data_IF_989150802182
#
_entry.id   IF_989150802182
#
_cell.length_a   1.000
_cell.length_b   1.000
_cell.length_c   1.000
_cell.angle_alpha   90.00
_cell.angle_beta   90.00
_cell.angle_gamma   90.00
#
_symmetry.space_group_name_H-M   'P 1'
#
loop_
_entity.id
_entity.type
_entity.pdbx_description
1 polymer ?
#
# COMPACT_ATOMS: atom_id res chain seq x y z
N UNK A 1 -15.31 15.27 1.24
CA UNK A 1 -14.17 15.25 1.16
C UNK A 1 -13.70 14.32 0.01
N UNK A 2 -14.47 13.35 -1.20
CA UNK A 2 -13.94 13.14 -2.30
C UNK A 2 -13.80 13.86 -3.73
N UNK A 3 -14.46 15.12 -3.49
CA UNK A 3 -13.71 15.98 -4.71
C UNK A 3 -12.73 16.83 -4.00
N UNK A 4 -12.54 17.10 -2.55
CA UNK A 4 -11.11 17.67 -2.19
C UNK A 4 -10.44 17.11 -2.37
N UNK A 5 -10.16 15.28 -2.40
CA UNK A 5 -8.99 14.30 -2.74
C UNK A 5 -8.48 14.59 -4.14
N UNK A 6 -9.27 14.67 -5.49
CA UNK A 6 -8.64 15.51 -6.62
C UNK A 6 -7.95 17.03 -7.19
N UNK A 7 -8.51 18.14 -5.70
CA UNK A 7 -8.21 19.18 -5.63
C UNK A 7 -6.42 19.02 -4.54
N UNK A 8 -6.48 18.32 -3.60
CA UNK A 8 -5.71 18.39 -2.37
C UNK A 8 -4.27 17.79 -3.24
N UNK A 9 -4.16 16.75 -3.88
CA UNK A 9 -3.35 15.90 -4.36
C UNK A 9 -2.74 16.40 -5.49
N UNK A 10 -1.22 16.89 -6.15
CA UNK A 10 -0.86 16.80 -7.46
C UNK A 10 -0.86 15.67 -8.47
N UNK A 11 -1.02 14.91 -8.09
CA UNK A 11 -0.91 13.41 -8.76
C UNK A 11 -2.19 12.65 -8.62
N UNK A 12 -2.64 11.58 -9.55
CA UNK A 12 -3.63 10.43 -8.96
C UNK A 12 -3.29 9.77 -7.96
N UNK A 13 -3.63 10.29 -7.15
CA UNK A 13 -3.15 9.93 -5.56
C UNK A 13 -4.21 8.86 -4.90
N UNK A 14 -3.89 7.52 -4.90
CA UNK A 14 -5.27 6.44 -5.16
C UNK A 14 -5.17 5.74 -3.48
N UNK A 15 -4.02 6.27 -2.70
CA UNK A 15 -4.90 5.55 -1.60
C UNK A 15 -5.89 6.43 -0.93
N UNK A 16 -6.74 5.13 -0.59
CA UNK A 16 -8.04 5.78 -0.22
C UNK A 16 -8.14 5.90 1.52
N UNK A 17 -6.73 5.62 2.23
CA UNK A 17 -6.63 6.43 3.62
C UNK A 17 -6.27 7.77 3.36
N UNK A 18 -6.45 8.48 2.54
CA UNK A 18 -5.86 9.74 2.43
C UNK A 18 -7.66 10.59 2.45
N UNK A 19 -8.81 10.01 2.28
CA UNK A 19 -10.19 10.37 2.60
C UNK A 19 -9.76 10.52 4.28
N UNK A 20 -9.99 9.82 5.19
CA UNK A 20 -10.10 9.80 6.53
C UNK A 20 -9.18 10.61 6.91
N UNK A 21 -7.64 10.85 6.18
CA UNK A 21 -6.64 12.01 6.62
C UNK A 21 -6.80 13.10 6.95
N UNK A 22 -7.72 13.46 5.47
CA UNK A 22 -8.70 14.70 5.29
C UNK A 22 -9.13 15.13 6.05
N UNK A 23 -10.40 13.94 6.13
CA UNK A 23 -10.80 14.47 7.49
C UNK A 23 -10.55 14.78 8.99
N UNK A 24 -9.84 13.87 9.16
CA UNK A 24 -8.73 13.59 10.98
C UNK A 24 -8.46 15.31 10.49
N UNK A 25 -7.55 15.55 9.73
CA UNK A 25 -6.58 17.28 9.96
C UNK A 25 -8.17 18.40 9.93
N UNK A 26 -9.09 17.92 9.00
CA UNK A 26 -10.36 19.58 8.81
C UNK A 26 -10.74 19.34 10.81
N UNK A 27 -11.17 17.96 10.97
CA UNK A 27 -11.54 17.79 12.74
C UNK A 27 -10.38 18.50 13.52
N UNK A 28 -9.06 17.65 13.21
CA UNK A 28 -7.55 18.48 14.00
C UNK A 28 -8.05 20.05 14.14
N UNK A 29 -7.88 20.59 12.74
CA UNK A 29 -8.12 21.81 12.95
C UNK A 29 -8.84 22.85 13.65
N UNK A 30 -9.85 22.42 14.57
CA UNK A 30 -10.92 22.83 15.29
C UNK A 30 -10.48 23.28 16.49
N UNK A 31 -9.10 22.62 17.05
CA UNK A 31 -8.97 22.47 18.24
C UNK A 31 -6.98 23.25 18.43
N UNK A 32 -6.10 22.59 17.26
CA UNK A 32 -5.06 22.82 17.20
C UNK A 32 -4.63 23.16 15.87
N UNK A 33 -3.49 24.10 15.93
CA UNK A 33 -2.89 24.21 14.69
C UNK A 33 -1.17 23.07 14.40
N UNK A 34 -1.09 22.59 15.42
CA UNK A 34 0.52 21.29 15.13
C UNK A 34 -0.18 20.37 15.99
N UNK A 35 0.32 18.80 15.40
CA UNK A 35 -0.12 17.76 16.07
C UNK A 35 0.98 16.79 16.22
N UNK A 36 0.91 15.75 16.65
CA UNK A 36 2.22 15.02 16.57
C UNK A 36 1.79 13.34 16.46
N UNK A 37 2.10 13.30 15.27
CA UNK A 37 1.96 11.62 14.85
C UNK A 37 3.01 10.75 14.70
N UNK A 38 2.57 9.39 14.49
CA UNK A 38 3.26 8.76 14.73
C UNK A 38 3.94 7.85 13.73
N UNK A 39 4.02 8.76 12.55
CA UNK A 39 4.49 8.08 11.03
C UNK A 39 6.20 7.84 10.98
N UNK A 40 6.88 6.52 10.62
CA UNK A 40 7.68 6.56 10.61
C UNK A 40 8.09 5.51 11.53
N UNK A 41 7.51 5.51 12.46
CA UNK A 41 7.50 4.38 13.52
C UNK A 41 7.19 2.62 13.19
N UNK A 42 6.03 2.34 12.17
CA UNK A 42 6.22 0.92 11.45
C UNK A 42 7.04 0.81 10.69
N UNK A 43 8.16 1.83 9.97
CA UNK A 43 9.02 1.13 9.32
C UNK A 43 10.47 1.02 9.69
N UNK A 44 10.59 1.90 10.82
CA UNK A 44 11.76 1.82 11.67
C UNK A 44 12.05 0.78 12.76
N UNK A 45 11.03 0.50 13.72
CA UNK A 45 10.79 -0.42 14.90
C UNK A 45 10.08 -1.73 14.17
N UNK A 46 9.56 -1.84 13.00
CA UNK A 46 9.29 -3.21 12.27
C UNK A 46 7.71 -3.41 12.72
N UNK A 47 7.07 -2.51 12.39
CA UNK A 47 5.52 -2.67 12.61
C UNK A 47 4.52 -3.34 11.88
N UNK A 48 4.86 -3.74 11.12
CA UNK A 48 3.68 -3.98 9.61
C UNK A 48 3.73 -5.00 10.04
N UNK A 49 2.28 -6.27 8.94
CA UNK A 49 1.58 -7.65 9.37
C UNK A 49 2.88 -8.14 8.23
N UNK A 50 3.42 -7.21 7.13
CA UNK A 50 4.33 -8.16 6.33
C UNK A 50 5.73 -8.52 6.60
N UNK A 51 6.14 -8.06 7.99
CA UNK A 51 7.21 -8.85 8.82
C UNK A 51 7.26 -9.86 9.47
N UNK A 52 5.71 -10.45 9.40
CA UNK A 52 5.50 -11.81 9.81
C UNK A 52 5.61 -12.61 8.26
N UNK A 53 5.43 -11.86 7.27
CA UNK A 53 6.01 -13.25 5.93
C UNK A 53 7.07 -13.01 5.74
N UNK A 54 7.99 -11.83 6.36
CA UNK A 54 9.71 -12.33 5.67
C UNK A 54 10.42 -13.26 6.49
N UNK A 55 10.25 -13.89 7.20
CA UNK A 55 10.52 -15.16 8.06
C UNK A 55 10.54 -16.24 7.12
N UNK A 56 8.74 -16.20 6.34
CA UNK A 56 8.75 -17.16 5.61
C UNK A 56 8.80 -18.16 4.66
N UNK A 57 9.30 -17.06 3.94
CA UNK A 57 10.17 -17.37 1.74
C UNK A 57 11.13 -18.73 2.57
N UNK A 58 12.23 -18.36 3.20
CA UNK A 58 12.97 -19.04 3.02
C UNK A 58 12.35 -20.77 3.60
N UNK A 59 11.48 -21.20 4.28
CA UNK A 59 11.46 -22.67 3.96
C UNK A 59 10.71 -23.28 2.84
N UNK A 60 9.51 -22.48 1.76
CA UNK A 60 9.40 -22.55 0.42
C UNK A 60 10.59 -22.53 -0.56
N UNK A 61 11.45 -21.72 -0.39
CA UNK A 61 12.59 -21.75 -0.92
C UNK A 61 13.77 -22.54 -1.23
N UNK A 62 13.47 -23.30 -0.57
CA UNK A 62 13.79 -24.37 -0.23
C UNK A 62 13.74 -25.76 -1.09
N UNK A 63 12.53 -25.82 -1.56
CA UNK A 63 11.91 -26.42 -2.81
C UNK A 63 12.40 -26.00 -3.97
N UNK A 64 12.97 -27.15 -4.79
CA UNK A 64 13.42 -26.52 -6.39
C UNK A 64 12.62 -25.47 -6.82
N UNK A 65 13.00 -24.59 -8.05
CA UNK A 65 12.34 -23.62 -8.27
C UNK A 65 11.15 -24.64 -9.51
N UNK A 66 11.97 -25.15 -10.29
CA UNK A 66 11.09 -26.41 -11.46
C UNK A 66 10.06 -26.91 -10.44
N UNK A 67 10.26 -27.32 -9.44
CA UNK A 67 9.17 -28.23 -8.72
C UNK A 67 7.82 -27.49 -8.24
N UNK A 68 8.19 -26.04 -7.63
CA UNK A 68 7.34 -25.32 -7.64
C UNK A 68 6.55 -24.72 -8.91
N UNK A 69 7.69 -24.62 -9.73
CA UNK A 69 6.91 -24.28 -10.95
C UNK A 69 5.87 -25.43 -11.27
N UNK A 70 5.66 -26.26 -11.45
CA UNK A 70 4.88 -27.90 -11.80
C UNK A 70 3.76 -27.65 -10.66
N UNK A 71 3.85 -27.21 -9.22
CA UNK A 71 3.15 -27.64 -8.47
C UNK A 71 2.45 -26.29 -8.66
N UNK A 72 2.75 -24.87 -9.26
CA UNK A 72 2.18 -24.07 -9.63
C UNK A 72 1.10 -23.95 -11.46
N UNK A 73 1.18 -25.10 -11.62
CA UNK A 73 0.77 -25.56 -12.84
C UNK A 73 -0.40 -26.30 -12.55
N UNK A 74 -0.32 -26.67 -11.81
CA UNK A 74 -1.28 -27.91 -11.20
C UNK A 74 -2.83 -27.30 -10.48
N UNK A 75 -2.15 -26.26 -10.06
CA UNK A 75 -3.25 -25.42 -8.87
C UNK A 75 -4.44 -25.48 -9.87
N UNK A 76 -5.83 -25.73 -9.52
CA UNK A 76 -6.93 -25.34 -10.40
C UNK A 76 -7.50 -23.89 -10.18
N UNK A 77 -7.93 -23.74 -11.38
CA UNK A 77 -8.21 -21.93 -11.78
C UNK A 77 -9.75 -21.86 -11.13
N UNK A 78 -10.39 -22.74 -11.21
CA UNK A 78 -11.95 -22.60 -10.36
C UNK A 78 -11.75 -22.81 -8.65
N UNK A 79 -10.81 -23.20 -8.22
CA UNK A 79 -11.04 -23.57 -6.86
C UNK A 79 -10.94 -22.80 -5.85
N UNK A 80 -9.87 -21.67 -6.42
CA UNK A 80 -9.76 -20.70 -5.45
C UNK A 80 -9.01 -19.27 -6.06
N UNK A 81 -10.19 -19.13 -7.19
CA UNK A 81 -9.74 -17.69 -8.46
C UNK A 81 -9.15 -16.82 -8.03
N UNK A 82 -9.44 -15.68 -6.72
CA UNK A 82 -7.93 -14.60 -6.54
C UNK A 82 -6.77 -15.47 -5.56
N UNK A 83 -7.20 -16.89 -4.80
CA UNK A 83 -6.24 -17.00 -3.91
C UNK A 83 -5.02 -18.15 -4.86
N UNK A 84 -5.26 -18.64 -5.83
CA UNK A 84 -4.93 -19.32 -6.96
C UNK A 84 -4.20 -18.90 -7.46
N UNK A 85 -4.11 -17.44 -8.10
CA UNK A 85 -3.09 -16.76 -8.58
C UNK A 85 -1.94 -16.02 -7.84
N UNK A 86 -2.93 -15.81 -6.86
CA UNK A 86 -1.54 -15.17 -5.74
C UNK A 86 -0.47 -16.59 -5.24
N UNK A 87 -1.08 -17.94 -5.21
CA UNK A 87 -0.31 -18.49 -4.76
C UNK A 87 0.70 -19.06 -6.07
N UNK A 88 0.07 -19.21 -7.65
CA UNK A 88 0.69 -19.00 -8.18
C UNK A 88 1.94 -18.62 -8.55
N UNK A 89 2.00 -17.43 -8.38
CA UNK A 89 2.45 -16.02 -8.04
C UNK A 89 4.09 -15.96 -7.17
N UNK A 90 3.45 -16.44 -5.52
CA UNK A 90 4.33 -16.79 -4.72
C UNK A 90 5.24 -18.31 -5.08
N UNK A 91 5.01 -19.29 -6.29
CA UNK A 91 5.38 -20.22 -6.20
C UNK A 91 6.59 -19.89 -7.15
N UNK A 92 6.31 -19.33 -7.67
CA UNK A 92 7.57 -18.43 -9.62
C UNK A 92 8.22 -17.31 -8.82
N UNK A 93 8.66 -16.95 -7.48
CA UNK A 93 9.34 -16.49 -6.56
C UNK A 93 10.74 -17.32 -6.48
N UNK A 94 11.74 -16.59 -7.22
CA UNK A 94 12.95 -17.06 -7.66
C UNK A 94 13.57 -17.27 -6.01
N UNK A 95 13.97 -16.12 -5.43
CA UNK A 95 14.37 -15.16 -4.43
C UNK A 95 13.95 -14.57 -3.80
N UNK A 96 14.73 -14.20 -2.23
CA UNK A 96 14.10 -13.61 -1.07
C UNK A 96 14.27 -12.02 -1.64
N UNK A 97 14.65 -11.42 -2.73
CA UNK A 97 14.96 -10.07 -3.40
C UNK A 97 13.34 -10.36 -3.96
N UNK A 98 12.71 -11.43 -4.66
CA UNK A 98 11.77 -10.99 -6.01
C UNK A 98 10.44 -11.29 -4.74
N UNK A 99 10.70 -11.76 -3.72
CA UNK A 99 9.72 -12.32 -2.62
C UNK A 99 9.55 -10.85 -1.68
N UNK A 100 10.49 -9.86 -1.21
CA UNK A 100 10.54 -8.32 -0.80
C UNK A 100 10.00 -7.73 -1.44
N UNK A 101 10.46 -7.46 -3.02
CA UNK A 101 9.82 -6.63 -4.20
C UNK A 101 8.10 -7.04 -4.13
N UNK A 102 7.67 -8.35 -4.24
CA UNK A 102 6.49 -8.98 -4.39
C UNK A 102 5.88 -7.99 -3.29
N UNK A 103 6.28 -7.90 -1.83
CA UNK A 103 5.67 -7.45 -0.95
C UNK A 103 5.08 -5.77 -1.61
N UNK A 104 6.02 -5.10 -2.14
CA UNK A 104 5.51 -3.51 -2.65
C UNK A 104 5.01 -3.77 -3.55
N UNK A 105 5.12 -4.47 -4.52
CA UNK A 105 4.35 -4.48 -5.71
C UNK A 105 3.07 -4.96 -6.05
N UNK A 106 2.73 -5.14 -5.05
CA UNK A 106 1.58 -6.25 -4.87
C UNK A 106 1.66 -7.31 -5.77
N UNK A 107 1.35 -8.39 -5.66
CA UNK A 107 1.96 -9.29 -6.62
C UNK A 107 0.17 -8.81 -7.86
N UNK A 108 -0.01 -8.09 -8.26
CA UNK A 108 -1.40 -7.66 -9.04
C UNK A 108 -1.36 -6.58 -9.79
N UNK A 109 0.07 -6.88 -10.45
CA UNK A 109 -0.26 -5.88 -11.78
C UNK A 109 -0.75 -6.47 -12.67
N UNK A 110 -2.00 -5.82 -12.47
CA UNK A 110 -2.57 -6.88 -13.73
C UNK A 110 -3.28 -6.22 -14.77
N UNK A 111 -2.92 -4.88 -15.14
CA UNK A 111 -3.96 -3.60 -15.80
C UNK A 111 -2.38 -2.94 -16.62
N UNK A 112 -1.37 -3.03 -16.11
CA UNK A 112 -0.30 -2.10 -16.73
C UNK A 112 1.13 -2.57 -17.01
N UNK A 113 1.21 -2.86 -18.43
CA UNK A 113 2.65 -3.35 -19.17
C UNK A 113 3.91 -3.49 -18.27
N UNK A 114 4.33 -4.79 -18.43
CA UNK A 114 5.83 -4.95 -17.38
C UNK A 114 6.61 -4.14 -17.53
N UNK A 115 6.26 -3.51 -18.82
CA UNK A 115 7.62 -2.49 -19.30
C UNK A 115 8.11 -1.14 -18.25
N UNK A 116 7.25 -0.92 -17.29
CA UNK A 116 7.07 0.20 -16.62
C UNK A 116 7.99 -0.52 -15.43
N UNK A 117 8.73 -1.01 -15.25
CA UNK A 117 9.70 -1.47 -14.30
C UNK A 117 10.12 -0.44 -13.44
N UNK A 118 9.17 0.04 -12.85
CA UNK A 118 9.62 1.71 -11.70
C UNK A 118 10.38 0.56 -10.52
N UNK A 119 10.30 -0.36 -10.00
CA UNK A 119 11.84 -1.27 -9.22
C UNK A 119 13.04 -1.50 -10.19
N UNK A 120 13.10 -1.46 -11.13
CA UNK A 120 14.22 -1.51 -11.66
C UNK A 120 15.16 -0.27 -11.23
N UNK A 121 14.45 0.94 -11.08
CA UNK A 121 15.36 2.22 -10.80
C UNK A 121 15.69 1.73 -9.43
N UNK A 122 15.19 0.64 -8.66
CA UNK A 122 15.49 0.41 -6.83
C UNK A 122 16.65 -0.99 -6.93
N UNK A 123 16.97 -1.56 -8.04
CA UNK A 123 18.05 -2.18 -8.48
C UNK A 123 19.55 -1.74 -7.65
N UNK A 124 19.42 -0.65 -7.77
CA UNK A 124 20.87 -0.37 -7.39
C UNK A 124 20.86 0.20 -5.24
N UNK A 125 19.74 -0.83 -5.22
CA UNK A 125 19.18 -0.59 -3.37
C UNK A 125 20.20 -1.88 -3.13
N UNK A 126 20.82 -2.37 -4.40
CA UNK A 126 21.70 -3.97 -3.54
C UNK A 126 22.44 -3.84 -2.50
N UNK A 127 22.62 -2.92 -2.20
CA UNK A 127 23.65 -2.70 -1.16
C UNK A 127 22.93 -2.19 0.61
N UNK A 128 21.50 -2.28 0.35
CA UNK A 128 20.87 -2.41 1.66
C UNK A 128 21.05 -3.80 2.41
N UNK A 129 21.01 -3.48 3.78
CA UNK A 129 21.26 -4.66 4.55
C UNK A 129 21.08 -6.05 4.10
N UNK A 130 21.90 -7.21 4.02
CA UNK A 130 22.03 -8.69 4.06
C UNK A 130 20.98 -9.55 4.76
N UNK A 131 20.32 -8.34 5.81
CA UNK A 131 19.23 -8.66 7.09
C UNK A 131 18.37 -8.61 6.19
N UNK A 132 17.37 -9.53 5.84
CA UNK A 132 15.31 -9.36 5.02
C UNK A 132 15.03 -8.16 5.88
N UNK A 133 15.13 -8.18 7.71
CA UNK A 133 13.81 -7.40 7.75
C UNK A 133 14.28 -6.26 8.03
N UNK A 134 15.83 -5.74 7.94
CA UNK A 134 16.71 -4.56 7.61
C UNK A 134 15.84 -3.94 6.42
N UNK A 135 15.92 -4.73 4.98
CA UNK A 135 15.93 -4.74 3.86
C UNK A 135 14.94 -4.51 3.59
N UNK A 136 13.68 -5.06 4.43
CA UNK A 136 11.85 -4.74 4.01
C UNK A 136 12.11 -3.51 4.43
N UNK A 137 12.44 -2.97 5.91
CA UNK A 137 12.73 -1.38 6.56
C UNK A 137 13.26 -0.59 5.56
N UNK A 138 14.52 -0.72 5.28
CA UNK A 138 14.60 0.34 4.27
C UNK A 138 13.83 0.54 2.68
N UNK A 139 12.89 -0.91 2.36
CA UNK A 139 12.36 -0.63 1.19
C UNK A 139 11.03 0.17 2.01
N UNK A 140 10.66 -0.03 2.86
CA UNK A 140 9.21 0.69 3.44
C UNK A 140 9.59 1.73 3.92
N UNK A 141 10.54 2.26 4.01
CA UNK A 141 10.63 3.77 3.87
C UNK A 141 11.15 4.55 2.89
N UNK A 142 11.77 4.03 1.82
CA UNK A 142 11.98 4.61 0.25
C UNK A 142 10.88 4.20 -0.44
N UNK A 143 10.00 3.63 -0.14
CA UNK A 143 9.17 3.13 -1.65
C UNK A 143 7.46 3.78 -0.61
N UNK A 144 7.36 3.14 0.64
CA UNK A 144 5.84 3.68 1.33
C UNK A 144 6.03 5.05 1.84
N UNK A 145 6.69 4.75 2.87
CA UNK A 145 7.02 6.39 3.47
C UNK A 145 6.83 7.51 2.86
N UNK A 146 7.97 7.61 1.91
CA UNK A 146 8.27 8.86 0.98
C UNK A 146 7.46 9.20 0.38
N UNK A 147 6.77 7.77 -0.60
CA UNK A 147 6.31 8.36 -1.61
C UNK A 147 4.63 7.92 -1.51
N UNK A 148 4.02 8.08 -0.19
CA UNK A 148 2.78 7.33 0.13
C UNK A 148 2.34 7.83 1.01
N UNK A 149 3.10 7.12 2.37
CA UNK A 149 2.50 8.08 3.91
C UNK A 149 3.28 9.27 4.23
N UNK A 150 4.23 9.78 3.41
CA UNK A 150 4.42 11.25 4.17
C UNK A 150 3.48 12.39 2.91
N UNK A 151 3.62 11.66 1.75
CA UNK A 151 2.63 12.54 1.11
C UNK A 151 1.39 12.97 1.32
N UNK A 152 0.53 11.50 1.62
CA UNK A 152 -0.65 11.67 2.41
C UNK A 152 -0.93 12.46 3.55
N UNK A 153 -0.24 12.64 4.25
CA UNK A 153 -0.44 13.40 5.31
C UNK A 153 -0.34 14.92 5.73
N UNK A 154 1.18 14.78 4.56
CA UNK A 154 1.60 16.51 4.77
C UNK A 154 0.38 17.04 3.63
N UNK A 155 -0.37 16.28 2.68
CA UNK A 155 -1.21 17.41 1.47
C UNK A 155 -2.50 17.55 2.20
N UNK A 156 -2.87 15.99 3.21
CA UNK A 156 -4.24 16.22 3.80
C UNK A 156 -4.52 17.51 5.04
N UNK A 157 -2.90 17.11 5.86
CA UNK A 157 -2.81 18.57 7.11
C UNK A 157 -2.85 19.65 6.78
N UNK A 158 -1.98 19.95 5.56
CA UNK A 158 -2.05 21.16 5.07
C UNK A 158 -2.92 22.13 4.53
N UNK A 159 -3.54 21.09 3.68
CA UNK A 159 -5.21 21.42 3.52
C UNK A 159 -5.88 22.36 4.05
N UNK A 160 -5.92 21.77 5.34
CA UNK A 160 -6.56 22.22 6.51
C UNK A 160 -5.65 23.52 7.37
N UNK A 161 -4.40 23.50 7.10
CA UNK A 161 -3.42 24.59 7.72
C UNK A 161 -3.02 23.82 9.53
N UNK A 162 -2.90 22.34 9.21
CA UNK A 162 -2.32 21.62 10.51
C UNK A 162 -0.90 21.36 10.37
N UNK A 163 -0.13 21.92 10.73
CA UNK A 163 1.49 21.02 10.91
C UNK A 163 1.33 20.04 11.84
N UNK A 164 2.00 18.87 11.01
CA UNK A 164 1.77 17.55 11.41
C UNK A 164 3.65 17.52 11.87
N UNK A 165 4.04 17.12 12.89
CA UNK A 165 5.35 16.58 13.29
C UNK A 165 5.34 15.11 13.96
N UNK A 166 6.20 14.49 13.07
CA UNK A 166 5.88 13.10 13.24
C UNK A 166 7.82 12.96 13.94
N UNK A 167 8.05 12.88 15.10
CA UNK A 167 9.55 12.39 16.04
C UNK A 167 10.03 11.24 15.18
N UNK A 168 9.19 10.27 15.39
CA UNK A 168 10.06 8.74 14.22
C UNK A 168 10.60 9.17 12.97
N UNK A 169 10.30 10.19 12.09
CA UNK A 169 10.87 11.08 11.31
C UNK A 169 12.27 11.58 11.13
N UNK A 170 12.69 11.99 12.48
CA UNK A 170 13.74 12.16 12.86
C UNK A 170 14.91 11.13 12.45
N UNK A 171 16.17 11.89 11.99
CA UNK A 171 16.93 10.92 11.02
C UNK A 171 17.90 10.18 12.13
N UNK A 172 18.17 11.03 13.24
CA UNK A 172 18.62 10.39 14.56
C UNK A 172 18.18 8.75 15.06
N UNK A 173 16.91 9.27 15.32
CA UNK A 173 15.88 8.00 15.21
C UNK A 173 15.92 6.61 14.18
N UNK A 174 15.80 7.48 13.13
CA UNK A 174 15.98 6.01 11.95
C UNK A 174 17.25 5.38 12.15
N UNK A 175 18.50 6.15 12.33
CA UNK A 175 19.88 5.66 12.43
C UNK A 175 20.34 5.09 13.73
N UNK A 176 19.25 5.29 14.61
CA UNK A 176 19.29 4.28 15.70
C UNK A 176 18.69 3.53 15.86
N UNK A 177 17.31 3.14 15.01
CA UNK A 177 16.72 1.99 15.20
C UNK A 177 17.24 1.05 14.15
N UNK A 178 17.75 1.19 13.06
CA UNK A 178 18.92 0.76 12.14
C UNK A 178 19.84 -0.19 13.08
N UNK A 179 20.38 0.66 13.86
CA UNK A 179 21.84 0.07 14.48
C UNK A 179 20.79 -1.08 15.59
N UNK A 180 20.06 -1.46 16.01
CA UNK A 180 19.76 -2.29 16.97
C UNK A 180 19.26 -3.42 15.99
N UNK A 181 19.55 -4.42 17.09
CA UNK A 181 19.31 -5.92 16.63
C UNK A 181 18.07 -6.11 16.63
N UNK A 182 17.88 -6.71 15.53
CA UNK A 182 15.82 -7.24 14.53
C UNK A 182 15.36 -7.71 16.39
N UNK A 183 15.63 -8.34 17.06
CA UNK A 183 14.73 -8.68 18.38
C UNK A 183 14.58 -7.98 19.12
N UNK A 184 15.04 -6.65 19.10
CA UNK A 184 14.72 -5.52 19.51
C UNK A 184 13.41 -4.94 19.37
N UNK A 185 13.37 -4.96 17.73
CA UNK A 185 12.13 -4.66 16.94
C UNK A 185 11.01 -5.16 16.46
N UNK A 186 11.31 -6.47 16.93
CA UNK A 186 10.51 -7.74 16.29
C UNK A 186 10.90 -8.99 17.27
N UNK A 187 9.85 -9.80 17.05
CA UNK A 187 9.64 -10.63 17.62
C UNK A 187 8.49 -11.21 17.10
N UNK A 188 8.27 -12.80 16.96
CA UNK A 188 7.22 -13.01 16.44
C UNK A 188 6.63 -12.55 17.44
N UNK A 189 4.68 -12.50 16.64
CA UNK A 189 4.03 -11.91 17.62
C UNK A 189 4.21 -10.59 18.59
N UNK A 190 5.57 -10.07 17.89
CA UNK A 190 5.11 -8.91 19.16
C UNK A 190 6.19 -8.07 17.89
N UNK A 191 5.35 -6.98 17.43
CA UNK A 191 5.89 -5.89 16.34
C UNK A 191 6.44 -4.52 17.34
N UNK A 192 7.21 -3.78 17.01
CA UNK A 192 7.18 -2.86 17.45
C UNK A 192 7.91 -2.63 19.24
N UNK A 193 8.80 -3.69 19.69
CA UNK A 193 9.43 -4.11 20.24
C UNK A 193 9.50 -3.45 21.46
N UNK A 194 10.24 -2.70 21.64
CA UNK A 194 11.02 -1.94 22.24
C UNK A 194 10.20 -0.05 22.55
N UNK A 195 9.85 -0.01 21.33
CA UNK A 195 8.65 1.02 21.59
C UNK A 195 7.29 0.54 22.72
N UNK A 196 7.17 -0.64 22.34
CA UNK A 196 6.27 -1.44 23.49
C UNK A 196 6.78 -1.40 24.67
N UNK A 197 8.14 -1.90 24.48
CA UNK A 197 8.58 -2.05 26.05
C UNK A 197 9.01 -0.63 26.99
N UNK A 198 8.83 0.20 25.82
CA UNK A 198 9.16 1.97 26.42
C UNK A 198 7.90 2.48 27.10
N UNK A 199 6.82 2.26 25.94
CA UNK A 199 5.41 2.73 26.60
C UNK A 199 5.01 2.07 27.95
N UNK A 200 5.12 0.53 28.29
CA UNK A 200 4.67 0.11 29.25
C UNK A 200 5.26 1.00 30.84
N UNK A 201 5.98 1.89 30.25
CA UNK A 201 6.65 2.49 31.61
C UNK A 201 5.84 3.63 31.92
N UNK A 202 4.72 3.99 31.10
CA UNK A 202 4.04 5.56 30.82
C UNK A 202 2.44 5.29 31.16
N UNK A 203 2.31 4.28 30.51
CA UNK A 203 0.86 3.94 29.76
C UNK A 203 0.55 2.01 30.79
N UNK A 204 -0.41 1.60 30.85
CA UNK A 204 -1.06 0.39 31.25
C UNK A 204 -1.13 -0.30 29.85
N UNK A 205 -0.83 -1.35 29.57
CA UNK A 205 -0.41 -2.69 28.69
C UNK A 205 -1.93 -2.45 27.88
N UNK A 206 -2.60 -2.78 28.58
CA UNK A 206 -4.47 -2.77 28.43
C UNK A 206 -4.97 -1.42 26.91
N UNK A 207 -4.38 -0.63 27.21
CA UNK A 207 -4.34 0.90 26.29
C UNK A 207 -3.55 0.56 25.04
N UNK A 208 -2.96 0.09 24.88
CA UNK A 208 -1.65 0.31 23.45
C UNK A 208 -1.72 -1.38 22.96
N UNK A 209 -1.89 -2.41 23.88
CA UNK A 209 -2.09 -3.55 23.13
C UNK A 209 -3.02 -3.67 22.36
N UNK A 210 -4.01 -3.34 21.28
CA UNK A 210 -4.98 -3.49 20.90
C UNK A 210 -4.66 -3.87 19.52
N UNK A 211 -5.62 -5.03 18.69
CA UNK A 211 -5.79 -5.70 17.83
C UNK A 211 -5.40 -4.43 16.57
N UNK A 212 -4.32 -4.51 15.79
CA UNK A 212 -3.80 -3.76 14.48
C UNK A 212 -5.37 -3.35 14.05
N UNK A 213 -5.83 -2.14 13.81
CA UNK A 213 -6.69 -1.80 12.64
C UNK A 213 -5.93 -0.95 11.47
N UNK A 214 -6.16 -1.37 10.46
CA UNK A 214 -5.70 -0.22 9.61
C UNK A 214 -6.93 1.47 9.64
N UNK A 215 -5.89 2.41 8.85
CA UNK A 215 -6.80 3.62 8.48
C UNK A 215 -7.42 3.50 7.71
N UNK A 216 -8.53 3.00 7.78
CA UNK A 216 -9.20 2.18 6.15
C UNK A 216 -10.21 2.69 5.74
N UNK A 217 -11.58 2.87 4.92
CA UNK A 217 -12.43 3.16 4.82
C UNK A 217 -13.40 1.48 4.07
N UNK A 218 -14.25 1.63 4.79
CA UNK A 218 -15.32 0.10 3.89
C UNK A 218 -15.63 0.62 2.19
N UNK A 219 -14.38 1.00 1.41
CA UNK A 219 -14.35 0.94 -0.18
C UNK A 219 -15.09 0.36 -0.98
N UNK A 220 -15.17 -1.06 -0.26
CA UNK A 220 -15.31 -2.39 -1.08
C UNK A 220 -17.02 -2.05 -1.13
N UNK A 221 -17.44 -1.54 -0.07
CA UNK A 221 -19.37 -1.18 0.01
C UNK A 221 -19.23 -0.07 -0.62
N UNK A 222 -19.01 0.75 -0.23
CA UNK A 222 -19.21 2.22 -0.90
C UNK A 222 -18.67 2.28 -2.82
N UNK A 223 -18.01 1.33 -2.91
CA UNK A 223 -18.15 1.19 -4.62
C UNK A 223 -19.48 0.21 -4.86
N UNK A 224 -20.17 -0.65 -4.08
CA UNK A 224 -21.24 -1.10 -4.42
C UNK A 224 -22.33 -0.61 -4.23
N UNK A 225 -22.34 -0.10 -3.12
CA UNK A 225 -23.46 1.12 -2.65
C UNK A 225 -22.98 2.33 -3.23
N UNK A 226 -22.93 3.15 -2.17
CA UNK A 226 -23.34 4.61 -2.70
C UNK A 226 -22.34 5.48 -3.13
N UNK A 227 -21.48 4.78 -3.85
CA UNK A 227 -20.93 5.13 -5.23
C UNK A 227 -21.17 4.31 -6.09
N UNK A 228 -21.71 3.62 -6.17
CA UNK A 228 -21.90 3.13 -7.59
C UNK A 228 -22.51 3.71 -8.81
N UNK A 229 -23.41 4.42 -8.88
CA UNK A 229 -23.49 5.13 -10.02
C UNK A 229 -22.66 6.19 -10.34
N UNK A 230 -21.60 6.52 -9.49
CA UNK A 230 -20.73 7.63 -10.07
C UNK A 230 -19.85 6.75 -10.46
N UNK A 231 -19.19 5.60 -9.89
CA UNK A 231 -18.19 4.55 -10.23
C UNK A 231 -18.87 4.43 -12.02
N UNK A 232 -20.37 3.47 -12.37
CA UNK A 232 -20.40 3.14 -13.38
C UNK A 232 -20.24 4.76 -14.47
N UNK A 233 -20.47 5.21 -13.94
CA UNK A 233 -20.66 6.57 -14.88
C UNK A 233 -18.94 7.38 -15.15
N UNK A 234 -18.24 7.22 -14.18
CA UNK A 234 -17.34 7.68 -14.42
C UNK A 234 -16.34 7.02 -15.46
N UNK A 235 -16.03 5.53 -14.87
CA UNK A 235 -15.41 4.11 -15.58
C UNK A 235 -16.62 3.73 -16.70
N UNK A 236 -16.77 4.41 -17.48
CA UNK A 236 -17.38 4.26 -18.81
C UNK A 236 -16.50 3.96 -20.05
N UNK A 237 -17.03 2.70 -20.86
CA UNK A 237 -16.16 2.94 -22.19
C UNK A 237 -15.02 3.43 -22.80
N UNK A 238 -16.11 5.07 -22.97
CA UNK A 238 -15.36 6.51 -23.51
C UNK A 238 -14.49 6.76 -22.21
N UNK A 239 -14.69 7.15 -21.51
CA UNK A 239 -13.44 7.43 -20.09
C UNK A 239 -11.72 6.33 -20.14
N UNK A 240 -12.75 4.84 -20.27
CA UNK A 240 -11.16 3.99 -20.05
C UNK A 240 -10.52 4.14 -20.89
N UNK A 241 -10.74 4.57 -22.13
CA UNK A 241 -9.97 4.80 -23.41
C UNK A 241 -8.84 6.21 -23.29
N UNK A 242 -9.15 6.76 -22.31
CA UNK A 242 -7.97 7.99 -21.88
C UNK A 242 -6.88 7.51 -20.68
N UNK A 243 -7.44 6.01 -20.43
CA UNK A 243 -5.78 4.98 -19.84
C UNK A 243 -5.41 4.47 -20.39
N UNK A 244 -4.23 5.43 -20.89
CA UNK A 244 -3.09 4.34 -21.85
C UNK A 244 -2.58 3.00 -21.63
N UNK A 245 -2.53 1.91 -22.06
CA UNK A 245 -1.96 0.42 -21.33
C UNK A 245 -3.27 -0.05 -20.83
N UNK A 246 -4.39 0.12 -20.34
CA UNK A 246 -5.44 -0.81 -19.77
C UNK A 246 -6.27 -1.92 -20.76
N UNK A 247 -6.13 -2.72 -20.12
CA UNK A 247 -6.73 -4.01 -20.56
C UNK A 247 -8.51 -3.78 -20.36
N UNK A 248 -9.25 -2.91 -20.97
CA UNK A 248 -10.72 -2.53 -20.84
C UNK A 248 -11.47 -3.77 -20.57
N UNK A 249 -11.81 -4.80 -21.70
CA UNK A 249 -12.13 -5.98 -21.40
C UNK A 249 -12.58 -6.59 -19.71
N UNK A 250 -11.03 -6.77 -19.44
CA UNK A 250 -10.61 -7.47 -18.52
C UNK A 250 -10.52 -6.55 -16.91
N UNK A 251 -10.80 -5.24 -17.43
CA UNK A 251 -10.83 -4.56 -16.18
C UNK A 251 -12.52 -3.97 -15.68
N UNK A 252 -13.51 -4.37 -16.95
CA UNK A 252 -14.68 -4.29 -17.12
C UNK A 252 -15.17 -5.14 -16.08
N UNK A 253 -14.83 -6.61 -16.50
CA UNK A 253 -15.05 -7.98 -16.01
C UNK A 253 -14.91 -8.03 -14.17
N UNK A 254 -13.86 -7.41 -14.37
CA UNK A 254 -12.95 -7.04 -12.83
C UNK A 254 -14.53 -6.07 -12.25
N UNK A 255 -14.36 -5.06 -12.82
CA UNK A 255 -15.67 -3.97 -11.98
C UNK A 255 -16.77 -4.90 -12.29
N UNK A 256 -17.77 -5.45 -12.84
CA UNK A 256 -19.04 -6.00 -12.29
C UNK A 256 -18.55 -7.34 -11.83
N UNK A 257 -17.27 -8.49 -11.61
CA UNK A 257 -17.21 -9.12 -10.94
C UNK A 257 -17.26 -8.73 -8.83
N UNK A 258 -16.98 -7.46 -8.98
CA UNK A 258 -16.85 -6.55 -7.65
C UNK A 258 -18.19 -6.24 -7.74
N UNK A 259 -19.03 -5.38 -8.46
CA UNK A 259 -20.30 -4.98 -8.33
C UNK A 259 -21.88 -5.69 -7.73
N UNK A 260 -21.03 -7.05 -8.38
CA UNK A 260 -22.11 -8.47 -8.22
C UNK A 260 -21.30 -9.37 -6.59
N UNK A 261 -20.44 -9.16 -5.98
CA UNK A 261 -20.18 -9.31 -4.91
C UNK A 261 -19.43 -10.92 -5.48
N UNK A 262 -19.05 -10.99 -6.66
CA UNK A 262 -18.31 -12.58 -6.86
C UNK A 262 -16.74 -12.16 -6.46
N UNK A 263 -16.26 -11.15 -6.17
CA UNK A 263 -14.54 -10.58 -6.15
C UNK A 263 -14.22 -9.34 -5.17
N UNK A 264 -13.25 -9.24 -4.66
CA UNK A 264 -12.91 -8.38 -3.89
C UNK A 264 -11.82 -7.76 -4.76
N UNK A 265 -12.43 -6.55 -6.00
CA UNK A 265 -11.28 -6.04 -6.61
C UNK A 265 -11.39 -4.61 -6.49
N UNK A 266 -12.11 -3.93 -5.15
CA UNK A 266 -11.99 -2.91 -4.80
C UNK A 266 -10.62 -2.03 -5.05
N UNK A 267 -9.21 -1.99 -4.56
CA UNK A 267 -8.26 -1.20 -4.86
C UNK A 267 -7.62 -1.30 -6.10
N UNK A 268 -8.21 -2.16 -7.06
CA UNK A 268 -7.95 -1.58 -8.35
C UNK A 268 -9.43 -1.11 -9.59
N UNK A 269 -10.07 -1.06 -8.49
CA UNK A 269 -11.45 0.08 -9.56
C UNK A 269 -11.22 1.20 -9.44
N UNK A 270 -10.80 1.47 -7.60
CA UNK A 270 -10.11 2.68 -6.81
C UNK A 270 -9.14 3.56 -7.78
N UNK A 271 -8.09 3.06 -7.87
CA UNK A 271 -6.92 3.36 -8.47
C UNK A 271 -7.44 3.86 -9.84
N UNK A 272 -8.21 3.29 -10.46
CA UNK A 272 -8.58 3.23 -12.54
C UNK A 272 -9.84 4.75 -12.08
N UNK A 273 -10.31 4.52 -11.12
CA UNK A 273 -11.38 5.60 -10.64
C UNK A 273 -10.71 7.10 -10.71
N UNK A 274 -9.47 6.71 -9.56
CA UNK A 274 -8.80 8.48 -9.10
C UNK A 274 -8.20 8.65 -10.43
N UNK A 275 -7.36 7.95 -11.10
CA UNK A 275 -7.09 8.48 -12.13
C UNK A 275 -7.81 8.78 -13.53
N UNK A 276 -8.99 8.22 -13.73
CA UNK A 276 -9.42 8.90 -14.83
C UNK A 276 -10.11 10.05 -14.21
N UNK A 277 -10.86 10.65 -12.97
CA UNK A 277 -10.96 11.63 -12.73
C UNK A 277 -10.32 12.82 -12.64
N UNK A 278 -8.48 12.30 -12.55
CA UNK A 278 -7.86 13.17 -12.85
C UNK A 278 -7.64 13.44 -13.72
N UNK A 279 -7.30 12.79 -14.57
CA UNK A 279 -7.10 13.25 -16.02
C UNK A 279 -8.47 14.14 -16.44
N UNK A 280 -9.88 13.98 -16.33
CA UNK A 280 -10.78 14.62 -16.58
C UNK A 280 -10.55 16.21 -16.23
N UNK A 281 -10.19 16.03 -14.72
CA UNK A 281 -10.21 17.47 -13.93
C UNK A 281 -9.09 18.11 -14.16
N UNK A 282 -7.81 17.51 -14.94
CA UNK A 282 -7.15 18.66 -15.88
C UNK A 282 -6.42 18.77 -17.14
N UNK A 283 -7.96 18.15 -17.83
CA UNK A 283 -8.02 18.20 -19.41
C UNK A 283 -6.84 17.61 -20.16
N UNK A 284 -6.19 16.77 -19.34
CA UNK A 284 -5.02 15.77 -20.51
C UNK A 284 -5.98 14.78 -21.25
N UNK A 285 -6.56 15.08 -22.17
CA UNK A 285 -6.64 14.34 -23.62
C UNK A 285 -5.31 13.92 -24.04
N UNK A 286 -5.23 12.77 -24.60
CA UNK A 286 -4.53 12.05 -25.26
C UNK A 286 -3.92 13.31 -26.75
N UNK A 287 -4.46 14.20 -27.18
CA UNK A 287 -4.27 15.39 -28.22
C UNK A 287 -3.00 16.25 -27.37
N UNK A 288 -2.66 16.23 -26.18
CA UNK A 288 -1.67 17.20 -25.63
C UNK A 288 -0.22 16.90 -24.81
N UNK A 289 -0.15 15.09 -25.43
CA UNK A 289 1.27 14.55 -25.29
C UNK A 289 1.99 13.77 -26.43
N UNK A 290 1.70 14.59 -27.55
CA UNK A 290 2.23 14.85 -28.81
C UNK A 290 3.36 15.49 -29.01
#
# INVERSE_FOLDING_TARGET
MLPSLLEVYDEPFADSSALPSLLLSKITKEDVTVALSGDGGDESFLGYNHFDLVKKPNYFLYIPYFVRSIISMLIPKFIFKHRAEKLKRILKIKNDHEFIEGIFTGYNSITLDRSLNWLSNYKNYKHLSRNNYQRTADLNIKLWLENDSNVKVDRASMAFSVEVRSPFLDYRIIEFARTLPISYRYYPGKKKRILRDVLKKYIPEEVFDQPKSGFSVPLGDWIREDLRKEMLEVLSDENLKMVHNLNIPKFKKMLNDHMDGNADYKSYIWRVYVLVKWIKNNNLDEKNYQ
#
